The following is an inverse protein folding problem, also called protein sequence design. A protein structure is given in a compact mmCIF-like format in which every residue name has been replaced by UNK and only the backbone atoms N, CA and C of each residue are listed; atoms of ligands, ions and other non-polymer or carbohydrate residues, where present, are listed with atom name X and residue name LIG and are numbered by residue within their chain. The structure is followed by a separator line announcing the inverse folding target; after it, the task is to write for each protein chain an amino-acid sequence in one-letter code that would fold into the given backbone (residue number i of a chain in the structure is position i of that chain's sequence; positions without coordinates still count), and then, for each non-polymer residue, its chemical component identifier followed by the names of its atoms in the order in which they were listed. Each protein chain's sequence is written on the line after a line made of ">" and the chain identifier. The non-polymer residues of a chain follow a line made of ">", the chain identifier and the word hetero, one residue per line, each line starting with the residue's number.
data_IF_962775695939
#
_entry.id   IF_962775695939
#
_cell.length_a   1.000
_cell.length_b   1.000
_cell.length_c   1.000
_cell.angle_alpha   90.00
_cell.angle_beta   90.00
_cell.angle_gamma   90.00
#
_symmetry.space_group_name_H-M   'P 1'
#
loop_
_entity.id
_entity.type
_entity.pdbx_description
1 polymer ?
#
# COMPACT_ATOMS: atom_id res chain seq x y z
N UNK A 1 -9.72 6.36 -11.10
CA UNK A 1 -10.23 6.49 -9.60
C UNK A 1 -9.51 6.44 -8.75
N UNK A 2 -10.08 6.44 -7.38
CA UNK A 2 -9.34 6.12 -5.97
C UNK A 2 -9.95 5.06 -5.00
N UNK A 3 -9.29 3.99 -5.02
CA UNK A 3 -10.59 2.96 -3.95
C UNK A 3 -10.02 2.91 -3.11
N UNK A 4 -10.54 2.66 -2.21
CA UNK A 4 -10.32 2.47 -0.80
C UNK A 4 -10.85 1.61 -0.26
N UNK A 5 -10.46 0.61 1.56
CA UNK A 5 -10.94 0.19 2.00
C UNK A 5 -11.83 1.22 3.27
N UNK A 6 -12.74 0.94 3.47
CA UNK A 6 -13.48 1.61 4.83
C UNK A 6 -14.10 0.91 6.03
N UNK A 7 -14.14 0.92 6.84
CA UNK A 7 -15.20 0.55 8.29
C UNK A 7 -16.00 1.86 8.63
N UNK A 8 -17.30 1.87 8.75
CA UNK A 8 -18.14 2.69 9.10
C UNK A 8 -19.07 2.00 10.25
N UNK A 9 -20.02 3.06 11.40
CA UNK A 9 -20.66 2.70 12.66
C UNK A 9 -22.28 1.66 11.71
N UNK A 10 -22.33 1.83 10.28
CA UNK A 10 -23.25 1.37 9.66
C UNK A 10 -22.54 -0.10 9.17
N UNK A 11 -21.28 -0.10 9.31
CA UNK A 11 -20.73 -1.39 8.26
C UNK A 11 -19.58 -1.39 9.40
N UNK A 12 -19.60 -2.02 10.55
CA UNK A 12 -17.98 -2.49 10.96
C UNK A 12 -17.27 -3.67 10.44
N UNK A 13 -17.79 -4.06 9.39
CA UNK A 13 -16.73 -5.00 8.24
C UNK A 13 -16.09 -3.75 7.20
N UNK A 14 -14.77 -4.24 6.79
CA UNK A 14 -14.12 -3.46 5.49
C UNK A 14 -15.22 -3.80 4.86
N UNK A 15 -15.04 -2.71 3.71
CA UNK A 15 -15.87 -2.88 2.42
C UNK A 15 -14.98 -1.67 1.41
N UNK A 16 -15.42 -2.21 0.63
CA UNK A 16 -14.98 -1.87 -1.19
C UNK A 16 -15.70 -0.35 -1.01
N UNK A 17 -14.79 1.03 -0.78
CA UNK A 17 -15.33 2.12 -1.23
C UNK A 17 -14.33 2.89 -2.85
N UNK A 18 -15.14 4.03 -2.82
CA UNK A 18 -14.50 5.22 -3.62
C UNK A 18 -14.79 6.21 -3.51
N UNK A 19 -13.35 7.05 -3.36
CA UNK A 19 -12.99 8.67 -3.01
C UNK A 19 -13.75 9.37 -3.95
N UNK A 20 -14.54 9.95 -3.68
CA UNK A 20 -15.26 10.71 -4.45
C UNK A 20 -15.74 12.30 -4.07
N UNK A 21 -14.69 13.32 -4.51
CA UNK A 21 -14.77 14.71 -3.65
C UNK A 21 -14.48 14.36 -2.43
N UNK A 22 -14.97 14.99 -1.48
CA UNK A 22 -15.39 14.64 0.10
C UNK A 22 -15.56 13.46 1.02
N UNK A 23 -16.33 12.51 0.22
CA UNK A 23 -17.34 11.30 0.24
C UNK A 23 -16.44 10.13 -0.16
N UNK A 24 -16.60 9.15 0.65
CA UNK A 24 -16.47 7.85 0.51
C UNK A 24 -17.98 7.06 -0.33
N UNK A 25 -17.92 6.92 -1.42
CA UNK A 25 -18.60 6.07 -2.15
C UNK A 25 -18.81 4.57 -2.24
N UNK A 26 -20.33 3.73 -1.38
CA UNK A 26 -20.13 2.16 -1.42
C UNK A 26 -20.63 1.93 -2.69
N UNK A 27 -20.07 1.18 -3.87
CA UNK A 27 -20.34 1.23 -5.36
C UNK A 27 -21.60 0.01 -5.19
N UNK A 28 -21.80 -0.89 -4.38
CA UNK A 28 -22.59 -2.15 -4.06
C UNK A 28 -23.66 -1.28 -3.65
N UNK A 29 -23.85 -0.83 -3.11
CA UNK A 29 -25.25 -0.11 -2.34
C UNK A 29 -25.52 0.84 -2.68
N UNK A 30 -24.63 1.31 -3.59
CA UNK A 30 -25.46 2.52 -4.56
C UNK A 30 -25.73 1.91 -5.90
N UNK A 31 -25.13 0.48 -6.95
CA UNK A 31 -26.14 0.02 -7.52
C UNK A 31 -27.64 -0.95 -7.02
N UNK A 32 -27.44 -1.18 -5.84
CA UNK A 32 -28.67 -1.85 -5.37
C UNK A 32 -29.76 -0.70 -5.18
N UNK A 33 -29.34 0.28 -4.81
CA UNK A 33 -30.20 1.72 -4.09
C UNK A 33 -31.12 1.53 -6.04
N UNK A 34 -30.12 2.10 -6.79
CA UNK A 34 -30.34 2.39 -8.07
C UNK A 34 -31.31 1.44 -8.87
N UNK A 35 -31.03 0.41 -8.45
CA UNK A 35 -32.18 -1.38 -8.85
C UNK A 35 -33.58 -1.03 -8.39
N UNK A 36 -33.20 -0.76 -7.15
CA UNK A 36 -34.41 -0.67 -6.08
C UNK A 36 -35.70 0.18 -6.58
N UNK A 37 -35.14 1.75 -7.15
CA UNK A 37 -35.78 2.42 -7.02
C UNK A 37 -36.21 2.33 -8.39
N UNK A 38 -35.65 1.64 -9.11
CA UNK A 38 -36.12 1.55 -10.80
C UNK A 38 -37.03 0.52 -10.53
N UNK A 39 -37.22 -0.46 -9.95
CA UNK A 39 -38.18 -1.50 -10.05
C UNK A 39 -39.33 -1.28 -8.75
N UNK A 40 -39.07 -0.01 -8.07
CA UNK A 40 -40.42 0.11 -6.92
C UNK A 40 -40.29 -1.01 -5.65
N UNK A 41 -38.86 -1.59 -5.53
CA UNK A 41 -39.12 -2.88 -4.83
C UNK A 41 -37.47 -2.32 -3.64
N UNK A 42 -37.64 -3.16 -2.61
CA UNK A 42 -36.56 -3.06 -1.64
C UNK A 42 -34.69 -3.71 -2.44
N UNK A 43 -33.73 -2.26 -1.63
CA UNK A 43 -32.82 -2.81 -2.37
C UNK A 43 -32.13 -4.03 -1.68
N UNK A 44 -32.38 -4.34 -0.38
CA UNK A 44 -32.15 -5.87 0.16
C UNK A 44 -32.54 -6.61 -0.63
N UNK A 45 -33.65 -6.88 -1.43
CA UNK A 45 -33.56 -8.42 -2.13
C UNK A 45 -32.94 -8.47 -3.51
N UNK A 46 -32.03 -7.57 -3.76
CA UNK A 46 -31.13 -7.72 -4.70
C UNK A 46 -29.31 -8.03 -4.46
N UNK A 47 -29.03 -8.99 -4.94
CA UNK A 47 -27.62 -9.64 -4.67
C UNK A 47 -26.55 -8.36 -5.37
N UNK A 48 -25.36 -8.55 -4.32
CA UNK A 48 -24.35 -7.52 -4.87
C UNK A 48 -23.79 -7.71 -6.50
N UNK A 49 -24.32 -6.80 -7.66
CA UNK A 49 -23.92 -7.01 -8.58
C UNK A 49 -21.90 -6.80 -8.64
N UNK A 50 -21.43 -5.70 -7.66
CA UNK A 50 -20.02 -5.36 -7.80
C UNK A 50 -19.61 -5.95 -6.19
N UNK A 51 -18.87 -7.00 -6.19
CA UNK A 51 -17.86 -7.29 -4.80
C UNK A 51 -17.68 -6.10 -4.40
N UNK A 52 -18.27 -6.49 -2.61
CA UNK A 52 -17.72 -5.38 -1.56
C UNK A 52 -16.18 -5.29 -0.82
N UNK A 53 -15.42 -6.35 -1.71
CA UNK A 53 -13.70 -6.57 -1.05
C UNK A 53 -13.31 -6.26 -2.05
N UNK A 54 -11.77 -5.69 -1.64
CA UNK A 54 -10.84 -4.97 -2.72
C UNK A 54 -10.31 -6.35 -3.48
N UNK A 55 -10.21 -7.16 -3.20
CA UNK A 55 -9.34 -8.70 -3.62
C UNK A 55 -10.61 -8.80 -4.19
N UNK A 56 -11.68 -9.09 -4.24
CA UNK A 56 -12.44 -9.77 -5.53
C UNK A 56 -13.00 -8.75 -6.36
N UNK A 57 -12.77 -7.29 -5.88
CA UNK A 57 -13.41 -6.80 -6.93
C UNK A 57 -12.27 -6.73 -8.07
N UNK A 58 -11.07 -6.95 -7.79
CA UNK A 58 -9.64 -7.13 -8.57
C UNK A 58 -10.10 -8.25 -9.25
N UNK A 59 -10.65 -9.49 -9.08
CA UNK A 59 -10.75 -10.27 -9.75
C UNK A 59 -11.56 -10.36 -10.58
N UNK A 60 -12.74 -9.26 -10.36
CA UNK A 60 -14.00 -9.23 -11.00
C UNK A 60 -13.24 -8.25 -12.21
N UNK A 61 -11.96 -7.23 -12.61
CA UNK A 61 -11.55 -7.15 -13.98
C UNK A 61 -12.06 -5.94 -14.46
N UNK A 62 -12.28 -6.30 -15.56
CA UNK A 62 -12.73 -4.62 -16.52
C UNK A 62 -14.33 -4.54 -15.91
N UNK A 63 -15.05 -5.62 -15.71
CA UNK A 63 -16.25 -5.81 -15.25
C UNK A 63 -16.87 -5.27 -13.76
N UNK A 64 -16.00 -5.29 -13.53
CA UNK A 64 -16.04 -4.22 -11.89
C UNK A 64 -16.03 -3.06 -11.92
N UNK A 65 -14.86 -2.88 -12.55
CA UNK A 65 -14.04 -1.89 -12.91
C UNK A 65 -15.26 -0.68 -13.95
N UNK A 66 -15.96 -1.24 -14.58
CA UNK A 66 -17.17 -1.04 -15.18
C UNK A 66 -18.29 -0.30 -14.21
N UNK A 67 -18.92 -1.37 -13.64
CA UNK A 67 -19.82 -1.64 -12.80
C UNK A 67 -19.28 -0.03 -11.34
N UNK A 68 -18.48 -0.15 -10.85
CA UNK A 68 -17.69 0.80 -10.55
C UNK A 68 -18.00 2.85 -10.86
N UNK A 69 -17.75 2.62 -12.14
CA UNK A 69 -17.86 4.08 -13.02
C UNK A 69 -19.03 3.99 -13.17
N UNK A 70 -20.09 3.29 -12.69
CA UNK A 70 -21.26 3.32 -13.54
C UNK A 70 -22.26 3.75 -11.94
N UNK A 71 -21.61 3.40 -10.77
CA UNK A 71 -22.10 3.71 -9.62
C UNK A 71 -21.61 5.15 -9.36
N UNK A 72 -20.71 5.52 -9.61
CA UNK A 72 -20.28 7.21 -9.38
C UNK A 72 -20.97 7.93 -10.58
N UNK A 73 -21.47 7.46 -12.07
CA UNK A 73 -22.17 8.37 -12.59
C UNK A 73 -23.88 8.52 -11.72
N UNK A 74 -23.98 7.58 -11.16
CA UNK A 74 -25.65 7.26 -10.96
C UNK A 74 -25.65 8.36 -9.36
N UNK A 75 -24.50 8.60 -8.44
CA UNK A 75 -24.23 9.30 -7.25
C UNK A 75 -24.19 10.54 -7.75
N UNK A 76 -23.37 11.06 -8.92
CA UNK A 76 -23.47 12.26 -9.78
C UNK A 76 -24.65 13.03 -9.89
N UNK A 77 -25.66 11.64 -10.57
CA UNK A 77 -26.58 11.97 -10.85
C UNK A 77 -28.20 12.13 -10.04
N UNK A 78 -27.63 11.55 -8.95
CA UNK A 78 -28.42 11.44 -7.65
C UNK A 78 -28.36 13.25 -6.99
N UNK A 79 -26.81 13.43 -6.41
CA UNK A 79 -26.91 14.65 -6.12
C UNK A 79 -27.16 15.62 -6.97
N UNK A 80 -27.30 15.92 -8.06
CA UNK A 80 -27.91 16.95 -9.11
C UNK A 80 -29.43 16.92 -9.05
N UNK A 81 -30.46 15.77 -8.31
CA UNK A 81 -31.29 16.09 -7.81
C UNK A 81 -31.82 16.19 -6.47
N UNK A 82 -31.04 16.11 -5.81
CA UNK A 82 -31.21 16.05 -4.28
C UNK A 82 -31.37 15.19 -3.69
N UNK A 83 -31.08 13.81 -3.94
CA UNK A 83 -31.87 12.12 -4.08
C UNK A 83 -30.61 11.81 -3.19
N UNK A 84 -31.21 11.01 -1.70
CA UNK A 84 -30.68 10.32 -1.17
C UNK A 84 -30.52 8.88 -1.87
N UNK A 85 -29.31 8.19 -1.66
CA UNK A 85 -29.34 6.80 -2.14
C UNK A 85 -28.74 5.76 -0.63
N UNK A 86 -29.56 5.10 -0.70
CA UNK A 86 -29.72 4.14 0.29
C UNK A 86 -30.37 2.70 0.14
N UNK A 87 -29.39 2.08 0.88
CA UNK A 87 -29.40 0.41 1.06
C UNK A 87 -29.92 0.38 2.30
N UNK A 88 -31.45 -0.28 2.13
CA UNK A 88 -31.93 -0.68 3.39
C UNK A 88 -32.19 0.98 4.28
N UNK A 89 -30.60 0.63 5.47
CA UNK A 89 -31.26 1.50 6.54
C UNK A 89 -29.71 2.45 6.21
N UNK A 90 -28.94 2.00 5.38
CA UNK A 90 -27.45 2.13 5.57
C UNK A 90 -27.55 3.09 3.90
N UNK A 91 -26.58 4.20 4.14
CA UNK A 91 -26.46 5.18 2.95
C UNK A 91 -24.88 4.72 2.07
N UNK A 92 -25.55 5.16 1.22
CA UNK A 92 -24.82 4.32 -0.15
C UNK A 92 -22.96 5.36 -0.03
N UNK A 93 -23.41 6.74 -0.41
CA UNK A 93 -22.72 8.00 0.24
C UNK A 93 -22.75 8.25 1.68
N UNK A 94 -21.33 7.98 1.93
CA UNK A 94 -20.47 8.55 3.50
C UNK A 94 -19.91 9.46 3.54
N UNK A 95 -19.45 10.55 3.83
CA UNK A 95 -18.79 11.96 4.54
C UNK A 95 -17.23 11.03 5.00
N UNK A 96 -15.84 11.88 4.38
CA UNK A 96 -15.20 11.14 4.82
C UNK A 96 -14.37 11.09 6.38
N UNK A 97 -15.23 11.86 6.48
CA UNK A 97 -15.15 12.19 8.31
C UNK A 97 -15.93 11.17 9.04
N UNK A 98 -16.40 10.55 8.51
CA UNK A 98 -18.13 9.58 8.93
C UNK A 98 -17.47 8.36 8.75
N UNK A 99 -15.88 7.74 7.96
CA UNK A 99 -15.32 6.65 8.17
C UNK A 99 -14.01 6.28 8.38
N UNK A 100 -13.65 5.21 8.70
CA UNK A 100 -12.20 5.13 8.82
C UNK A 100 -11.59 4.21 7.66
N UNK A 101 -10.56 4.80 6.85
CA UNK A 101 -10.09 4.13 5.75
C UNK A 101 -8.86 3.04 6.79
N UNK A 102 -9.08 1.58 6.19
CA UNK A 102 -7.69 0.74 6.42
C UNK A 102 -7.31 1.32 5.06
N UNK A 103 -6.11 0.39 5.49
CA UNK A 103 -5.28 -0.24 4.22
C UNK A 103 -5.46 -0.85 2.74
N UNK A 104 -5.43 -0.25 1.96
CA UNK A 104 -6.49 -0.95 1.02
C UNK A 104 -7.14 -2.04 0.43
N UNK A 105 -5.66 -2.66 0.88
CA UNK A 105 -5.94 -4.15 0.85
C UNK A 105 -5.23 -4.57 2.51
N UNK A 106 -6.02 -5.03 3.41
CA UNK A 106 -5.30 -5.17 4.61
C UNK A 106 -5.00 -6.56 4.87
N UNK A 107 -5.10 -7.12 4.05
CA UNK A 107 -4.59 -8.73 3.49
C UNK A 107 -4.38 -9.09 2.83
N UNK A 108 -3.31 -8.22 1.99
CA UNK A 108 -3.10 -9.17 0.56
C UNK A 108 -2.76 -10.20 0.17
N UNK A 109 -3.06 -11.19 -0.86
CA UNK A 109 -2.48 -12.41 -1.18
C UNK A 109 -1.10 -12.94 -0.65
N UNK A 110 -0.35 -11.99 -1.17
CA UNK A 110 1.23 -11.45 -1.06
C UNK A 110 1.37 -10.18 -1.63
N UNK A 111 3.10 -10.00 -0.75
CA UNK A 111 3.72 -8.98 -1.01
C UNK A 111 5.06 -9.41 -1.16
N UNK A 112 5.65 -8.83 -2.56
CA UNK A 112 6.78 -8.46 -2.84
C UNK A 112 7.37 -7.79 -3.00
N UNK A 113 8.12 -6.95 -2.13
CA UNK A 113 9.14 -5.77 -1.88
C UNK A 113 10.68 -6.02 -2.99
N UNK A 114 10.81 -5.41 -3.89
CA UNK A 114 11.30 -5.37 -5.03
C UNK A 114 12.98 -4.50 -4.60
N UNK A 115 13.56 -3.89 -5.12
CA UNK A 115 14.66 -3.46 -5.03
C UNK A 115 15.11 -2.83 -6.66
N UNK A 116 13.97 -1.80 -7.19
CA UNK A 116 14.50 -1.22 -8.17
C UNK A 116 14.84 0.03 -8.49
N UNK A 117 15.92 1.00 -7.38
CA UNK A 117 16.25 1.86 -7.83
C UNK A 117 17.91 2.35 -7.36
N UNK A 118 18.43 2.58 -8.68
CA UNK A 118 20.18 2.44 -8.14
C UNK A 118 20.61 3.27 -7.05
N UNK A 119 19.78 4.84 -7.06
CA UNK A 119 20.38 5.93 -6.20
C UNK A 119 20.19 5.03 -4.82
N UNK A 120 18.81 4.46 -4.53
CA UNK A 120 18.72 3.99 -2.91
C UNK A 120 19.58 2.89 -3.01
N UNK A 121 19.62 1.62 -4.01
CA UNK A 121 20.76 0.49 -3.59
C UNK A 121 21.91 1.15 -3.39
N UNK A 122 22.66 2.18 -3.86
CA UNK A 122 24.20 2.81 -3.37
C UNK A 122 23.83 3.52 -2.36
N UNK A 123 22.78 4.32 -1.64
CA UNK A 123 22.71 5.03 -0.87
C UNK A 123 23.35 3.91 0.47
N UNK A 124 22.67 2.47 0.39
CA UNK A 124 22.55 1.77 1.69
C UNK A 124 24.09 1.50 2.26
N UNK A 125 24.98 1.99 1.61
CA UNK A 125 26.57 1.73 1.86
C UNK A 125 27.03 0.15 1.27
N UNK A 126 26.05 -0.68 0.62
CA UNK A 126 26.21 -2.09 0.61
C UNK A 126 26.77 -1.79 -1.16
N UNK A 127 27.72 -2.89 -1.29
CA UNK A 127 28.54 -2.50 -2.93
C UNK A 127 27.05 -3.15 -3.88
N UNK A 128 26.56 -2.85 -4.88
CA UNK A 128 25.72 -3.16 -5.50
C UNK A 128 26.19 -4.22 -6.57
N UNK A 129 25.29 -5.52 -6.12
CA UNK A 129 25.75 -6.31 -6.82
C UNK A 129 25.34 -6.37 -8.66
N UNK A 130 26.30 -7.16 -9.78
CA UNK A 130 25.62 -7.11 -10.98
C UNK A 130 24.52 -7.95 -10.88
N UNK A 131 23.92 -8.75 -10.12
CA UNK A 131 22.73 -8.91 -10.40
C UNK A 131 21.44 -7.86 -9.99
N UNK A 132 21.89 -6.81 -9.36
CA UNK A 132 20.90 -5.71 -9.40
C UNK A 132 20.62 -5.01 -10.91
N UNK A 133 21.24 -5.02 -12.26
CA UNK A 133 21.00 -4.81 -13.33
C UNK A 133 20.56 -5.64 -14.00
N UNK A 134 20.86 -7.04 -13.74
CA UNK A 134 19.90 -8.24 -14.26
C UNK A 134 18.93 -8.77 -14.05
N UNK A 135 18.11 -8.57 -13.10
CA UNK A 135 16.86 -8.83 -12.50
C UNK A 135 16.23 -8.13 -11.53
N UNK A 136 15.06 -7.80 -11.72
CA UNK A 136 14.37 -7.53 -10.65
C UNK A 136 14.34 -8.23 -9.26
N UNK A 137 15.17 -8.13 -8.26
CA UNK A 137 15.21 -8.89 -7.06
C UNK A 137 14.17 -8.62 -6.16
N UNK A 138 13.55 -9.35 -5.33
CA UNK A 138 12.46 -9.06 -4.13
C UNK A 138 12.96 -9.73 -3.62
N UNK A 139 12.34 -9.40 -1.87
CA UNK A 139 11.93 -10.56 -0.73
C UNK A 139 10.21 -10.72 -0.58
N UNK A 140 9.78 -11.50 0.22
CA UNK A 140 8.57 -11.49 0.39
C UNK A 140 8.48 -11.17 2.29
N UNK A 141 7.26 -9.32 1.59
CA UNK A 141 7.15 -9.86 3.05
C UNK A 141 5.88 -10.38 3.79
N UNK A 142 5.68 -9.46 5.11
CA UNK A 142 4.60 -10.13 5.79
C UNK A 142 3.33 -9.72 6.22
N UNK A 143 2.49 -10.47 5.30
CA UNK A 143 1.05 -9.91 4.95
C UNK A 143 0.34 -9.60 6.14
N UNK A 144 0.69 -10.60 7.74
CA UNK A 144 -0.11 -10.01 8.70
C UNK A 144 -0.19 -8.93 9.51
N UNK A 145 0.97 -8.11 9.00
CA UNK A 145 1.33 -6.73 9.83
C UNK A 145 1.08 -5.30 8.85
N UNK A 146 -0.25 -5.73 8.12
CA UNK A 146 -0.05 -4.26 6.98
C UNK A 146 -1.11 -3.37 8.01
N UNK A 147 -0.88 -2.42 7.83
CA UNK A 147 -1.33 -1.28 8.54
C UNK A 147 -2.01 -0.01 7.40
N UNK A 148 -3.04 0.57 7.90
CA UNK A 148 -3.62 1.46 6.75
C UNK A 148 -3.06 3.16 7.10
N UNK A 149 -3.64 4.53 6.80
CA UNK A 149 -3.63 5.38 7.51
C UNK A 149 -4.22 5.73 8.90
N UNK A 150 -2.78 6.50 9.62
CA UNK A 150 -3.69 7.16 11.50
C UNK A 150 -2.83 5.82 11.91
N UNK A 151 -2.75 4.70 11.36
CA UNK A 151 -2.42 3.54 12.43
C UNK A 151 -1.06 4.02 12.67
N UNK A 152 -0.56 3.35 13.61
CA UNK A 152 0.88 3.59 14.85
C UNK A 152 1.87 2.80 14.07
N UNK A 153 3.00 3.65 13.22
CA UNK A 153 4.25 2.78 13.29
C UNK A 153 4.58 1.89 14.12
N UNK A 154 4.78 0.52 14.40
CA UNK A 154 5.16 -0.67 15.39
C UNK A 154 6.68 -0.07 15.93
N UNK A 155 7.00 0.17 16.70
CA UNK A 155 8.58 0.27 17.42
C UNK A 155 8.92 -0.96 18.47
N UNK A 156 9.40 -2.07 17.67
CA UNK A 156 9.99 -3.09 18.27
C UNK A 156 10.99 -2.92 19.73
N UNK A 157 10.63 -3.83 20.49
CA UNK A 157 11.61 -3.78 21.76
C UNK A 157 13.20 -4.00 21.18
N UNK A 158 13.23 -4.87 20.51
CA UNK A 158 14.54 -5.24 19.78
C UNK A 158 15.81 -4.17 19.30
N UNK A 159 14.60 -3.18 18.84
CA UNK A 159 15.36 -2.27 17.88
C UNK A 159 15.93 -0.74 18.85
N UNK A 160 16.73 -0.32 17.77
CA UNK A 160 17.20 1.49 18.42
C UNK A 160 17.07 2.06 17.18
N UNK A 161 16.81 1.83 15.79
CA UNK A 161 16.90 2.45 14.61
C UNK A 161 15.54 1.99 13.74
N UNK A 162 14.63 2.73 14.41
CA UNK A 162 13.58 2.62 13.14
C UNK A 162 13.88 3.06 12.00
N UNK A 163 12.59 3.22 10.84
CA UNK A 163 12.93 4.01 10.12
C UNK A 163 11.94 3.46 9.16
N UNK A 164 11.59 4.75 8.78
CA UNK A 164 10.72 4.70 7.57
C UNK A 164 11.49 4.49 6.08
N UNK A 165 10.27 3.83 4.99
CA UNK A 165 10.89 3.43 3.33
C UNK A 165 9.69 4.40 2.76
N UNK A 166 10.08 5.35 1.94
CA UNK A 166 9.25 6.15 0.86
C UNK A 166 9.23 5.17 -0.39
N UNK A 167 8.26 4.67 -0.74
CA UNK A 167 7.69 4.10 -1.31
C UNK A 167 6.26 4.14 -2.39
N UNK A 168 6.28 3.56 -3.99
CA UNK A 168 5.41 3.29 -4.18
C UNK A 168 5.43 1.84 -4.59
N UNK A 169 4.15 0.77 -4.55
CA UNK A 169 4.02 0.08 -5.48
C UNK A 169 2.26 -0.30 -5.93
N UNK A 170 2.36 -1.44 -6.65
CA UNK A 170 1.32 -1.77 -7.31
C UNK A 170 0.07 -3.01 -6.62
N UNK A 171 -1.34 -3.09 -7.14
CA UNK A 171 -1.66 -4.87 -6.85
C UNK A 171 -1.79 -5.14 -8.73
N UNK A 172 -1.88 -6.30 -8.69
CA UNK A 172 -2.02 -6.85 -9.94
C UNK A 172 -3.61 -7.23 -9.74
N UNK A 173 -4.33 -7.09 -10.57
CA UNK A 173 -6.19 -7.30 -11.18
C UNK A 173 -6.28 -8.44 -11.40
N UNK A 174 -5.06 -9.33 -12.13
CA UNK A 174 -5.11 -10.48 -12.93
C UNK A 174 -4.36 -11.22 -12.51
N UNK A 175 -4.50 -12.71 -12.34
CA UNK A 175 -3.70 -13.89 -12.05
C UNK A 175 -2.96 -14.48 -13.55
N UNK A 176 -2.23 -15.03 -13.59
CA UNK A 176 -1.15 -15.74 -14.30
C UNK A 176 0.12 -16.48 -14.04
N UNK A 177 0.85 -16.96 -15.06
CA UNK A 177 1.95 -17.00 -15.04
C UNK A 177 2.86 -17.19 -16.48
N UNK A 178 3.90 -16.83 -16.42
CA UNK A 178 4.54 -16.58 -18.28
C UNK A 178 4.20 -15.80 -18.66
N UNK A 179 3.92 -14.87 -18.25
CA UNK A 179 3.24 -13.45 -18.70
C UNK A 179 4.62 -12.47 -19.39
N UNK A 180 4.02 -12.54 -20.74
CA UNK A 180 4.91 -11.12 -21.55
C UNK A 180 4.79 -9.62 -20.73
N UNK A 181 5.74 -8.88 -20.91
CA UNK A 181 5.22 -7.30 -20.10
C UNK A 181 3.87 -6.84 -20.51
N UNK A 182 3.94 -6.92 -22.00
CA UNK A 182 2.11 -6.43 -22.41
C UNK A 182 1.16 -7.37 -22.11
N UNK A 183 1.32 -8.52 -21.33
CA UNK A 183 0.18 -8.82 -20.90
C UNK A 183 0.21 -8.24 -19.53
N UNK A 184 1.31 -8.36 -18.67
CA UNK A 184 1.58 -8.01 -17.57
C UNK A 184 0.76 -6.32 -17.41
N UNK A 185 1.36 -5.94 -18.34
CA UNK A 185 0.91 -4.07 -18.21
C UNK A 185 -0.70 -4.40 -18.01
N UNK A 186 -1.51 -5.06 -18.38
CA UNK A 186 -3.22 -5.00 -18.83
C UNK A 186 -3.72 -5.63 -17.94
N UNK A 187 -3.02 -6.01 -16.38
CA UNK A 187 -3.12 -6.29 -15.24
C UNK A 187 -3.01 -5.84 -14.28
N UNK A 188 -2.57 -4.63 -14.15
CA UNK A 188 -2.10 -3.74 -13.07
C UNK A 188 -3.52 -2.74 -13.08
N UNK A 189 -3.92 -3.07 -11.43
CA UNK A 189 -5.49 -2.49 -10.82
C UNK A 189 -4.92 -1.56 -10.43
N UNK A 190 -3.85 -0.95 -10.29
CA UNK A 190 -3.27 0.42 -9.08
C UNK A 190 -2.63 0.90 -8.31
N UNK A 191 -1.80 1.72 -8.29
CA UNK A 191 -0.73 2.09 -7.40
C UNK A 191 -1.03 2.68 -6.14
N UNK A 192 -0.33 2.33 -4.48
CA UNK A 192 -0.55 2.82 -3.74
C UNK A 192 0.96 3.10 -2.88
N UNK A 193 0.77 4.19 -1.99
CA UNK A 193 2.35 4.21 -1.34
C UNK A 193 2.16 3.16 -0.24
N UNK A 194 3.62 2.91 -0.09
CA UNK A 194 3.99 1.63 0.48
C UNK A 194 4.91 2.36 1.73
N UNK A 195 4.86 1.68 2.58
CA UNK A 195 6.13 2.38 3.89
C UNK A 195 6.77 0.63 4.15
N UNK A 196 7.74 0.71 3.56
CA UNK A 196 8.58 -0.99 4.45
C UNK A 196 9.19 -0.31 5.81
N UNK A 197 8.54 0.24 6.48
CA UNK A 197 8.84 0.15 8.17
C UNK A 197 10.75 -1.15 8.46
N UNK A 198 11.35 0.08 9.00
CA UNK A 198 12.45 -0.95 8.56
C UNK A 198 13.21 -0.66 10.04
N UNK A 199 13.92 -2.01 10.92
CA UNK A 199 14.45 -2.11 11.82
C UNK A 199 16.09 -1.82 11.75
N UNK A 200 16.91 -0.80 10.91
CA UNK A 200 18.18 -1.32 10.19
C UNK A 200 19.14 -1.76 10.82
N UNK A 201 19.08 -1.17 12.26
CA UNK A 201 20.84 -2.15 13.09
C UNK A 201 20.05 -3.77 12.75
N UNK A 202 18.92 -4.26 12.95
CA UNK A 202 18.37 -5.82 13.09
C UNK A 202 18.61 -6.29 11.48
N UNK A 203 18.02 -5.00 10.35
CA UNK A 203 17.65 -5.85 9.26
C UNK A 203 19.52 -6.03 8.69
N UNK A 204 20.73 -4.63 9.35
CA UNK A 204 22.08 -4.78 8.19
C UNK A 204 22.47 -6.20 9.36
N UNK A 205 22.60 -6.54 10.61
CA UNK A 205 23.00 -7.76 11.34
C UNK A 205 22.37 -9.01 10.74
N UNK A 206 20.78 -9.07 10.65
CA UNK A 206 21.05 -10.07 9.78
C UNK A 206 21.00 -10.62 8.29
N UNK A 207 21.00 -9.69 7.49
CA UNK A 207 21.39 -9.26 6.40
C UNK A 207 22.48 -10.04 6.02
N UNK A 208 23.80 -9.96 7.40
CA UNK A 208 25.08 -10.79 6.58
C UNK A 208 25.03 -12.20 6.89
N UNK A 209 23.33 -12.96 7.77
CA UNK A 209 23.85 -14.22 7.09
C UNK A 209 23.07 -14.40 5.89
N UNK A 210 22.86 -13.75 4.85
CA UNK A 210 22.62 -13.89 3.62
C UNK A 210 21.45 -15.00 3.19
N UNK A 211 19.89 -14.42 3.82
CA UNK A 211 18.73 -15.18 3.74
C UNK A 211 17.64 -14.04 3.68
N UNK A 212 18.72 -12.66 3.61
CA UNK A 212 17.40 -11.29 3.02
C UNK A 212 16.62 -10.85 4.57
N UNK A 213 15.79 -9.63 4.34
CA UNK A 213 15.31 -9.01 5.50
C UNK A 213 14.32 -10.40 6.38
N UNK A 214 14.24 -9.81 7.91
CA UNK A 214 13.30 -11.06 8.09
C UNK A 214 12.52 -9.83 9.14
N UNK A 215 13.38 -10.49 10.31
CA UNK A 215 12.64 -9.38 11.65
C UNK A 215 12.91 -7.75 11.64
N UNK A 216 14.27 -7.48 10.69
CA UNK A 216 14.03 -5.86 10.00
C UNK A 216 12.58 -5.30 9.22
N UNK A 217 11.87 -6.36 9.12
CA UNK A 217 10.95 -5.64 8.13
C UNK A 217 9.51 -6.60 8.79
N UNK A 218 9.45 -7.67 9.29
CA UNK A 218 8.30 -8.37 9.44
C UNK A 218 7.24 -8.04 9.95
N UNK A 219 7.61 -6.66 11.55
CA UNK A 219 6.89 -6.17 12.42
C UNK A 219 5.89 -5.47 12.38
N UNK A 220 5.86 -4.93 11.08
CA UNK A 220 4.87 -3.65 10.50
C UNK A 220 5.24 -3.14 8.97
N UNK A 221 4.18 -2.79 8.37
CA UNK A 221 4.18 -2.32 7.25
C UNK A 221 2.84 -1.40 6.71
N UNK A 222 3.06 -0.11 6.50
CA UNK A 222 2.23 0.75 5.96
C UNK A 222 1.40 0.87 4.64
N UNK A 223 0.51 0.72 4.13
CA UNK A 223 -0.29 0.97 2.80
C UNK A 223 -1.21 1.76 3.00
N UNK A 224 -1.53 3.10 1.62
CA UNK A 224 -2.08 3.77 1.51
C UNK A 224 -2.18 5.01 0.89
N UNK A 225 -2.71 6.59 0.80
CA UNK A 225 -4.54 5.87 1.17
C UNK A 225 -5.60 5.21 0.86
N UNK A 226 -5.25 5.15 -0.78
CA UNK A 226 -6.06 4.46 -1.95
C UNK A 226 -5.25 4.04 -2.91
N UNK A 227 -5.83 3.14 -3.28
CA UNK A 227 -5.52 2.45 -4.67
C UNK A 227 -6.04 3.73 -6.05
N UNK A 228 -4.91 4.28 -6.31
CA UNK A 228 -4.97 5.19 -7.60
C UNK A 228 -4.97 3.98 -9.03
N UNK A 229 -6.11 3.63 -9.45
CA UNK A 229 -5.97 3.20 -10.65
C UNK A 229 -5.50 3.23 -11.94
N UNK A 230 -4.92 2.73 -12.80
CA UNK A 230 -4.46 2.56 -14.11
C UNK A 230 -4.51 3.83 -15.08
N UNK A 231 -5.83 3.77 -15.10
CA UNK A 231 -7.09 5.30 -15.62
C UNK A 231 -6.19 6.79 -15.14
N UNK A 232 -5.69 6.76 -14.03
CA UNK A 232 -5.33 8.24 -13.57
C UNK A 232 -4.04 8.20 -12.92
N UNK A 233 -3.09 7.04 -13.51
CA UNK A 233 -1.61 7.34 -13.41
C UNK A 233 -0.85 7.02 -14.59
N UNK A 234 0.51 8.02 -14.63
CA UNK A 234 1.40 7.24 -15.59
C UNK A 234 2.30 7.27 -14.22
N UNK A 235 2.71 5.75 -14.76
CA UNK A 235 3.69 4.88 -13.77
C UNK A 235 5.29 5.36 -14.19
N UNK A 236 5.57 6.31 -14.86
CA UNK A 236 6.54 6.94 -14.91
C UNK A 236 6.85 8.14 -14.61
N UNK A 237 6.06 9.07 -13.62
CA UNK A 237 5.38 10.39 -13.68
C UNK A 237 4.82 10.65 -12.05
N UNK A 238 4.91 9.69 -11.02
CA UNK A 238 4.30 10.01 -9.59
C UNK A 238 5.88 10.53 -8.35
N UNK A 239 5.41 11.99 -8.50
CA UNK A 239 6.41 12.50 -7.63
C UNK A 239 6.24 12.53 -6.03
N UNK A 240 6.99 12.47 -5.46
CA UNK A 240 7.04 12.05 -4.13
C UNK A 240 8.35 12.21 -3.04
N UNK A 241 7.28 12.78 -2.21
CA UNK A 241 8.11 13.29 -0.69
C UNK A 241 7.65 12.81 0.82
N UNK A 242 8.54 12.25 1.25
CA UNK A 242 8.36 11.80 2.83
C UNK A 242 8.83 13.08 3.76
N UNK A 243 7.68 13.06 5.04
CA UNK A 243 7.73 14.37 5.83
C UNK A 243 7.48 13.37 7.19
N UNK A 244 8.25 14.26 8.59
CA UNK A 244 8.41 13.96 9.74
C UNK A 244 8.07 15.22 10.39
N UNK A 245 6.90 15.39 11.29
CA UNK A 245 6.64 16.17 12.21
C UNK A 245 6.31 17.78 11.26
N UNK A 246 5.86 17.21 9.67
CA UNK A 246 5.98 18.54 8.82
C UNK A 246 7.17 19.17 8.13
N UNK A 247 8.02 18.30 8.29
CA UNK A 247 9.61 18.80 7.74
C UNK A 247 9.72 17.72 6.76
N UNK A 248 9.82 18.30 5.51
CA UNK A 248 10.31 17.30 4.47
C UNK A 248 11.99 16.69 4.63
N UNK A 249 11.97 15.71 4.70
CA UNK A 249 12.91 14.95 4.99
C UNK A 249 13.60 14.29 3.69
N UNK A 250 12.66 14.00 2.43
CA UNK A 250 13.11 13.16 1.74
C UNK A 250 11.99 13.94 0.41
N UNK A 251 13.05 13.34 -0.91
CA UNK A 251 11.94 14.11 -1.97
C UNK A 251 12.50 12.92 -2.93
N UNK A 252 11.56 12.25 -4.20
CA UNK A 252 11.61 11.75 -4.97
C UNK A 252 10.66 11.09 -6.13
N UNK A 253 11.00 10.13 -7.10
CA UNK A 253 10.03 10.42 -8.36
C UNK A 253 10.22 8.72 -9.01
N UNK A 254 9.29 8.03 -9.30
CA UNK A 254 9.40 7.03 -9.71
C UNK A 254 10.00 6.97 -10.98
N UNK A 255 10.37 8.11 -12.30
CA UNK A 255 10.84 7.97 -12.57
C UNK A 255 12.86 7.30 -12.66
N UNK A 256 13.06 6.90 -11.58
CA UNK A 256 14.58 6.99 -11.32
C UNK A 256 14.96 4.96 -11.26
N UNK A 257 13.68 4.42 -11.57
CA UNK A 257 13.23 2.94 -11.22
C UNK A 257 14.05 2.39 -12.63
N UNK A 258 14.63 0.82 -12.94
CA UNK A 258 15.18 0.38 -13.60
C UNK A 258 14.28 -0.55 -14.56
N UNK A 259 13.10 -0.91 -14.06
CA UNK A 259 11.72 -2.04 -14.23
C UNK A 259 10.71 -1.19 -14.39
N UNK A 260 9.59 -1.42 -15.55
CA UNK A 260 8.57 -0.60 -15.51
C UNK A 260 7.50 -1.79 -14.68
N UNK A 261 6.57 -1.68 -14.37
CA UNK A 261 5.41 -2.04 -13.57
C UNK A 261 4.53 -3.79 -14.40
N UNK A 262 5.55 -3.66 -15.88
CA UNK A 262 5.29 -4.83 -16.49
C UNK A 262 6.39 -5.69 -16.71
N UNK A 263 7.16 -5.08 -16.50
CA UNK A 263 8.80 -6.21 -16.30
C UNK A 263 8.88 -6.72 -15.15
N UNK A 264 8.30 -5.99 -13.69
CA UNK A 264 8.83 -6.32 -12.59
C UNK A 264 7.27 -7.74 -12.43
N UNK A 265 6.06 -7.47 -13.08
CA UNK A 265 5.07 -8.65 -13.11
C UNK A 265 5.25 -9.42 -13.80
N UNK A 266 5.86 -9.70 -15.24
CA UNK A 266 6.39 -10.45 -15.89
C UNK A 266 7.70 -11.31 -15.26
N UNK A 267 8.50 -10.81 -14.78
CA UNK A 267 9.35 -11.30 -14.18
C UNK A 267 8.96 -12.09 -12.87
N UNK A 268 7.88 -11.99 -11.77
CA UNK A 268 7.11 -12.11 -11.02
C UNK A 268 6.82 -13.74 -11.73
N UNK A 269 6.24 -13.70 -12.75
CA UNK A 269 5.07 -14.48 -13.38
C UNK A 269 5.95 -15.45 -14.09
N UNK A 270 7.24 -15.70 -14.12
CA UNK A 270 8.09 -16.39 -14.48
C UNK A 270 8.09 -17.83 -14.18
N UNK A 271 7.85 -18.71 -14.56
CA UNK A 271 7.50 -20.11 -13.85
C UNK A 271 6.75 -20.17 -12.56
N UNK A 272 5.96 -18.87 -12.13
CA UNK A 272 5.13 -18.91 -10.75
C UNK A 272 3.96 -18.11 -11.39
N UNK A 273 3.30 -18.99 -10.76
CA UNK A 273 1.44 -18.49 -10.92
C UNK A 273 1.66 -17.16 -9.73
N UNK A 274 1.05 -15.74 -10.53
CA UNK A 274 0.48 -14.69 -9.79
C UNK A 274 -0.80 -14.97 -9.74
N UNK A 275 -1.17 -14.27 -8.36
CA UNK A 275 -2.93 -13.91 -8.14
C UNK A 275 -3.45 -12.82 -7.95
N UNK A 276 -4.69 -12.14 -8.73
CA UNK A 276 -5.23 -11.29 -7.85
C UNK A 276 -5.56 -10.86 -6.52
N UNK A 277 -4.70 -9.64 -6.73
CA UNK A 277 -4.35 -8.76 -5.37
C UNK A 277 -3.29 -9.48 -4.62
N UNK A 278 -2.35 -9.39 -5.29
CA UNK A 278 -1.05 -9.78 -5.20
C UNK A 278 -0.43 -7.70 -5.02
N UNK A 279 0.71 -7.69 -4.46
CA UNK A 279 1.08 -6.55 -4.19
C UNK A 279 2.68 -6.51 -4.39
N UNK A 280 3.20 -5.70 -5.21
CA UNK A 280 4.43 -4.99 -5.46
C UNK A 280 5.02 -4.21 -4.98
N UNK A 281 5.69 -3.84 -4.32
CA UNK A 281 6.59 -2.82 -3.81
C UNK A 281 7.72 -2.48 -4.95
N UNK A 282 7.89 -1.22 -5.18
CA UNK A 282 9.08 -0.93 -6.12
C UNK A 282 10.29 -1.01 -5.61
N UNK A 283 10.21 -0.71 -4.32
CA UNK A 283 11.69 -0.30 -3.84
C UNK A 283 11.20 1.28 -3.54
N UNK A 284 12.36 1.62 -2.22
CA UNK A 284 12.25 3.32 -1.80
C UNK A 284 13.48 3.65 -2.31
N UNK A 285 12.51 4.94 -3.32
CA UNK A 285 13.01 5.66 -3.76
C UNK A 285 14.63 6.57 -3.48
N UNK A 286 15.75 6.82 -4.46
CA UNK A 286 16.60 7.46 -3.75
C UNK A 286 16.61 8.78 -2.77
N UNK A 287 17.72 8.27 -1.70
CA UNK A 287 17.27 9.24 -0.46
C UNK A 287 15.97 9.28 0.18
N UNK A 288 14.67 7.83 -0.04
CA UNK A 288 13.70 8.23 0.35
C UNK A 288 13.88 7.58 1.64
N UNK A 289 14.64 7.46 2.53
CA UNK A 289 14.79 6.58 3.92
C UNK A 289 15.80 7.04 4.69
N UNK A 290 15.41 7.23 5.63
CA UNK A 290 16.21 7.58 7.13
C UNK A 290 17.74 7.02 6.89
N UNK A 291 17.85 5.68 6.54
CA UNK A 291 19.28 5.15 6.27
C UNK A 291 20.22 5.83 5.90
N UNK A 292 19.31 6.33 4.40
CA UNK A 292 20.76 7.26 3.53
C UNK A 292 20.86 8.49 3.90
N UNK A 293 19.82 9.23 4.60
CA UNK A 293 19.87 10.41 5.16
C UNK A 293 20.87 10.46 6.58
N UNK A 294 20.74 9.49 7.10
CA UNK A 294 21.40 9.08 8.61
C UNK A 294 20.32 10.23 9.31
N UNK A 295 19.46 10.11 9.37
CA UNK A 295 18.02 10.73 10.46
C UNK A 295 17.09 9.85 10.75
N UNK A 296 17.22 9.62 12.24
CA UNK A 296 16.11 8.66 12.77
C UNK A 296 14.81 8.99 13.11
N UNK A 297 13.56 8.63 13.08
CA UNK A 297 12.58 8.61 13.21
C UNK A 297 12.31 8.10 15.04
N UNK A 298 11.98 9.20 15.82
CA UNK A 298 11.37 8.83 17.12
C UNK A 298 9.71 8.68 17.69
N UNK A 299 9.57 7.47 18.74
CA UNK A 299 8.45 7.84 19.01
C UNK A 299 7.83 9.00 19.30
N UNK A 300 6.36 9.05 18.61
CA UNK A 300 5.57 10.26 19.21
C UNK A 300 5.89 11.28 17.59
N UNK A 301 6.99 11.20 17.09
CA UNK A 301 7.05 11.44 15.57
C UNK A 301 5.50 11.27 14.19
N UNK A 302 5.29 12.32 13.70
CA UNK A 302 4.13 11.68 12.87
C UNK A 302 5.12 11.90 10.96
N UNK A 303 4.79 10.49 11.18
CA UNK A 303 5.66 10.30 9.13
C UNK A 303 4.54 10.50 8.33
N UNK A 304 4.61 11.30 7.38
CA UNK A 304 3.74 11.52 6.24
C UNK A 304 4.81 11.27 4.66
N UNK A 305 4.00 10.41 4.12
CA UNK A 305 4.67 9.85 2.74
C UNK A 305 3.42 10.13 1.77
N UNK A 306 3.61 11.25 0.95
CA UNK A 306 3.19 11.77 -0.47
C UNK A 306 3.53 11.24 -1.25
N UNK A 307 2.41 10.51 -2.11
CA UNK A 307 2.59 10.56 -4.03
C UNK A 307 1.51 11.00 -4.65
N UNK A 308 2.00 11.77 -6.08
CA UNK A 308 1.01 12.42 -6.78
C UNK A 308 -0.09 11.67 -7.17
N UNK A 309 -1.15 12.46 -7.41
CA UNK A 309 -2.71 11.75 -7.44
C UNK A 309 -3.09 10.70 -6.79
N UNK A 310 -2.33 9.98 -5.75
CA UNK A 310 -2.91 8.64 -4.65
C UNK A 310 -3.40 9.83 -3.05
N UNK A 311 -2.40 10.48 -2.73
CA UNK A 311 -2.69 11.31 -1.70
C UNK A 311 -1.52 11.14 -0.60
N UNK A 312 -2.06 11.23 0.57
CA UNK A 312 -0.87 10.98 1.31
C UNK A 312 -1.14 9.75 2.51
N UNK A 313 -0.33 9.03 3.02
CA UNK A 313 -0.45 7.94 3.67
C UNK A 313 0.80 8.73 5.14
N UNK A 314 0.06 8.74 6.32
CA UNK A 314 0.19 9.31 7.58
C UNK A 314 0.41 8.38 8.14
N UNK A 315 1.09 8.20 9.23
CA UNK A 315 1.40 7.45 10.68
C UNK A 315 2.04 7.50 11.55
N UNK A 316 0.87 7.96 13.03
CA UNK A 316 2.10 8.30 14.10
C UNK A 316 3.18 7.30 14.28
N UNK A 317 4.43 7.61 14.63
CA UNK A 317 5.07 6.73 15.42
C UNK A 317 4.72 6.32 16.81
N UNK A 318 4.79 4.95 16.83
CA UNK A 318 4.32 4.28 18.37
C UNK A 318 5.60 4.65 19.16
N UNK A 319 5.29 4.12 20.79
CA UNK A 319 5.98 4.08 21.50
C UNK A 319 6.84 2.88 21.39
N UNK A 320 8.54 2.94 21.72
CA UNK A 320 8.87 1.92 21.75
C UNK A 320 8.83 0.29 22.57
N UNK A 321 8.17 -0.81 22.36
CA UNK A 321 7.82 -1.61 23.34
C UNK A 321 9.07 -2.46 24.31
N UNK A 322 8.06 -2.41 25.05
CA UNK A 322 8.64 -3.58 26.28
C UNK A 322 8.76 -4.53 26.24
N UNK A 323 9.55 -5.78 26.18
CA UNK A 323 9.39 -7.24 25.90
C UNK A 323 9.29 -7.59 27.05
N UNK A 324 8.37 -8.55 27.06
CA UNK A 324 7.94 -9.14 28.43
C UNK A 324 9.04 -10.36 29.03
N UNK A 325 8.90 -10.41 30.16
CA UNK A 325 10.26 -11.02 30.63
C UNK A 325 10.64 -12.39 30.54
N UNK A 326 11.30 -12.90 29.74
CA UNK A 326 11.87 -14.44 29.68
C UNK A 326 11.79 -14.46 28.25
N UNK A 327 11.00 -13.60 27.40
CA UNK A 327 10.75 -13.30 25.65
C UNK A 327 12.39 -13.34 24.88
N UNK A 328 12.42 -14.03 23.97
CA UNK A 328 13.38 -14.16 23.10
C UNK A 328 14.49 -15.16 23.37
N UNK A 329 15.63 -14.68 23.22
CA UNK A 329 16.59 -16.05 23.26
C UNK A 329 17.61 -15.15 23.68
N UNK A 330 18.44 -16.05 25.06
CA UNK A 330 19.83 -15.74 25.74
C UNK A 330 20.80 -15.21 24.74
N UNK A 331 21.03 -15.90 23.58
CA UNK A 331 21.89 -15.86 22.60
C UNK A 331 21.86 -14.69 22.14
N UNK A 332 20.98 -13.70 22.06
CA UNK A 332 21.04 -12.24 21.56
C UNK A 332 20.93 -11.02 22.43
N UNK A 333 22.18 -10.49 21.89
CA UNK A 333 22.48 -9.72 22.97
C UNK A 333 22.19 -8.11 22.44
N UNK A 334 21.52 -7.63 21.28
CA UNK A 334 21.06 -6.59 20.57
C UNK A 334 22.33 -6.97 19.03
N UNK A 335 21.68 -5.54 18.52
CA UNK A 335 22.81 -5.74 17.11
C UNK A 335 23.64 -4.24 17.17
N UNK A 336 24.71 -3.76 16.22
CA UNK A 336 24.82 -2.74 16.33
C UNK A 336 24.65 -1.99 15.32
N UNK A 337 24.13 -0.56 15.93
CA UNK A 337 23.89 0.48 15.20
C UNK A 337 24.73 0.74 13.97
N UNK A 338 23.57 1.63 12.85
CA UNK A 338 24.37 1.25 11.35
C UNK A 338 24.70 3.23 11.18
N UNK A 339 25.35 3.39 10.41
CA UNK A 339 25.10 4.84 9.78
C UNK A 339 26.41 4.54 8.55
N UNK A 340 25.29 5.37 7.46
CA UNK A 340 26.63 5.41 6.26
C UNK A 340 27.20 6.34 6.14
N UNK A 341 27.67 7.48 6.90
CA UNK A 341 28.06 8.73 6.24
C UNK A 341 29.23 8.39 7.82
N UNK A 342 30.12 7.48 7.76
CA UNK A 342 31.09 8.11 9.10
C UNK A 342 31.63 9.40 9.21
N UNK A 343 31.25 10.13 10.26
CA UNK A 343 31.79 11.02 10.44
C UNK A 343 33.86 10.75 10.23
N UNK A 344 34.05 11.89 8.90
CA UNK A 344 35.68 11.47 9.10
C UNK A 344 36.78 12.45 10.08
#
# INVERSE_FOLDING_TARGET
>A
MRLVTYVSSASPSPRLGILHGDTVVDPARVLRADRAWRRGDSAADHAPEIPDEMVAFFEGGTRAHGLAEQALAIVDAAAGRGDALVDGASPAVLATDGVRLLAPVPRPRRVRDYLTYTEHAAGSGLAVPPAFAAMPICYKCNVETIIGPEEPLLWPSYTAQLDFELELGFFTSGGGRDLTPAEAEKRIAGVTIFNDVSARDIQMFEMSLTIGPSKGKDFCTAMGPCVLTMDEVDEWDVQMSASVNGEVWASGTTKNRQFSFAEVLAWASLDETVYPGEFFGLGTVGGGCGLELDRWIQPGDVVELAASGVGVLRNPVGERREAPQGSGVASYQGSPEVHVHREH
#
